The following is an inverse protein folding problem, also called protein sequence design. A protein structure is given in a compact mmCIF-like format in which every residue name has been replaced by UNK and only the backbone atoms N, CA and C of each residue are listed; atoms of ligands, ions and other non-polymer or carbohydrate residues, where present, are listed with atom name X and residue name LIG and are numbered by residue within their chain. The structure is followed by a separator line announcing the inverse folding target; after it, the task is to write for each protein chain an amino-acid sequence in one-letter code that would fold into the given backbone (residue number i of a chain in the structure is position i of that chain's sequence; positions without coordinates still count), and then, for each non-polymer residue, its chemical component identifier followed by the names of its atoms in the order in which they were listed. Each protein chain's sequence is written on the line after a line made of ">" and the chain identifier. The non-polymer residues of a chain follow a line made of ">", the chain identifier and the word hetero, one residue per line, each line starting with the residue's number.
data_IF_750559032021
#
_entry.id   IF_750559032021
#
_cell.length_a   1.000
_cell.length_b   1.000
_cell.length_c   1.000
_cell.angle_alpha   90.00
_cell.angle_beta   90.00
_cell.angle_gamma   90.00
#
_symmetry.space_group_name_H-M   'P 1'
#
loop_
_entity.id
_entity.type
_entity.pdbx_description
1 polymer ?
#
# COMPACT_ATOMS: atom_id res chain seq x y z
N UNK A 1 -23.98 -15.09 -22.70
CA UNK A 1 -24.36 -13.33 -23.33
C UNK A 1 -23.00 -13.07 -23.34
N UNK A 2 -22.96 -12.61 -24.42
CA UNK A 2 -22.02 -11.42 -24.29
C UNK A 2 -22.32 -9.89 -23.27
N UNK A 3 -21.23 -9.41 -23.02
CA UNK A 3 -21.03 -8.18 -22.29
C UNK A 3 -21.17 -7.32 -23.63
N UNK A 4 -21.81 -6.46 -24.39
CA UNK A 4 -21.55 -5.43 -25.27
C UNK A 4 -20.56 -5.17 -25.13
N UNK A 5 -19.78 -5.32 -26.62
CA UNK A 5 -18.59 -4.31 -26.86
C UNK A 5 -17.12 -4.58 -26.47
N UNK A 6 -16.89 -5.07 -25.07
CA UNK A 6 -15.48 -5.34 -25.04
C UNK A 6 -14.71 -7.06 -25.34
N UNK A 7 -14.33 -7.09 -26.75
CA UNK A 7 -13.82 -8.13 -27.06
C UNK A 7 -12.68 -8.75 -26.40
N UNK A 8 -12.47 -9.66 -25.24
CA UNK A 8 -10.98 -9.94 -24.32
C UNK A 8 -10.49 -11.06 -24.92
N UNK A 9 -10.74 -11.41 -26.16
CA UNK A 9 -10.03 -12.88 -27.01
C UNK A 9 -8.88 -11.86 -28.03
N UNK A 10 -8.22 -12.87 -28.37
CA UNK A 10 -6.62 -12.58 -29.59
C UNK A 10 -7.44 -13.15 -30.40
N UNK A 11 -8.00 -12.36 -31.57
CA UNK A 11 -8.60 -12.76 -32.86
C UNK A 11 -7.37 -13.16 -33.97
N UNK A 12 -7.66 -14.56 -34.98
CA UNK A 12 -6.72 -14.80 -35.61
C UNK A 12 -5.92 -13.32 -36.73
N UNK A 13 -6.48 -12.02 -36.47
CA UNK A 13 -5.92 -10.83 -36.70
C UNK A 13 -4.97 -10.62 -36.18
N UNK A 14 -5.49 -10.56 -34.48
CA UNK A 14 -4.56 -10.15 -33.48
C UNK A 14 -3.33 -9.99 -34.11
N UNK A 15 -3.29 -12.16 -33.77
CA UNK A 15 -2.19 -13.18 -34.14
C UNK A 15 -1.14 -12.57 -35.17
N UNK A 16 -1.60 -12.52 -36.30
CA UNK A 16 -1.03 -11.68 -37.63
C UNK A 16 -0.03 -10.70 -37.54
N UNK A 17 -1.08 -9.53 -36.89
CA UNK A 17 -0.61 -8.16 -36.51
C UNK A 17 0.20 -8.29 -35.64
N UNK A 18 0.81 -8.79 -34.52
CA UNK A 18 1.56 -9.15 -33.62
C UNK A 18 2.82 -9.61 -34.10
N UNK A 19 2.65 -10.76 -35.41
CA UNK A 19 3.55 -11.23 -35.94
C UNK A 19 4.52 -10.00 -36.82
N UNK A 20 4.05 -9.15 -37.51
CA UNK A 20 4.42 -7.85 -38.03
C UNK A 20 5.15 -7.22 -36.46
N UNK A 21 4.45 -6.94 -35.44
CA UNK A 21 5.08 -6.08 -34.79
C UNK A 21 6.28 -6.58 -34.12
N UNK A 22 6.40 -7.71 -34.05
CA UNK A 22 7.29 -9.10 -33.84
C UNK A 22 8.71 -8.73 -34.21
N UNK A 23 8.28 -8.68 -35.64
CA UNK A 23 9.42 -8.49 -36.94
C UNK A 23 10.27 -6.74 -36.69
N UNK A 24 9.14 -5.83 -36.90
CA UNK A 24 9.80 -4.30 -36.46
C UNK A 24 10.15 -4.06 -35.39
N UNK A 25 9.86 -4.63 -34.64
CA UNK A 25 10.09 -3.80 -33.25
C UNK A 25 11.09 -4.58 -32.45
N UNK A 26 12.25 -5.52 -33.50
CA UNK A 26 13.31 -5.58 -32.55
C UNK A 26 14.24 -4.82 -32.04
N UNK A 27 14.65 -4.56 -31.11
CA UNK A 27 15.80 -3.18 -30.76
C UNK A 27 17.00 -4.06 -30.14
N UNK A 28 18.21 -3.53 -31.02
CA UNK A 28 19.87 -3.76 -30.49
C UNK A 28 19.40 -3.62 -28.92
N UNK A 29 19.82 -4.77 -27.99
CA UNK A 29 20.31 -4.87 -27.01
C UNK A 29 21.77 -3.87 -26.51
N UNK A 30 22.53 -3.73 -27.63
CA UNK A 30 23.75 -3.07 -27.58
C UNK A 30 23.72 -1.36 -27.64
N UNK A 31 22.33 -1.60 -28.25
CA UNK A 31 22.28 0.21 -27.66
C UNK A 31 22.06 0.63 -26.32
N UNK A 32 21.63 0.04 -25.62
CA UNK A 32 21.67 0.52 -24.35
C UNK A 32 22.90 1.02 -23.34
N UNK A 33 24.02 0.19 -24.25
CA UNK A 33 25.41 0.20 -23.55
C UNK A 33 26.17 1.32 -24.54
N UNK A 34 25.63 1.61 -25.56
CA UNK A 34 26.02 2.58 -26.20
C UNK A 34 25.41 3.75 -25.98
N UNK A 35 24.37 4.37 -25.89
CA UNK A 35 23.66 5.44 -25.09
C UNK A 35 23.81 5.74 -23.60
N UNK A 36 24.38 4.98 -22.77
CA UNK A 36 24.10 4.58 -21.00
C UNK A 36 22.63 4.37 -21.00
N UNK A 37 21.89 4.19 -21.48
CA UNK A 37 20.46 4.31 -21.45
C UNK A 37 19.91 2.72 -20.11
N UNK A 38 19.21 3.49 -18.91
CA UNK A 38 19.40 2.41 -17.73
C UNK A 38 17.90 1.59 -18.07
N UNK A 39 17.76 0.20 -17.49
CA UNK A 39 16.60 -0.51 -17.59
C UNK A 39 16.13 0.00 -16.73
N UNK A 40 15.26 1.16 -16.43
CA UNK A 40 14.46 1.58 -15.38
C UNK A 40 15.39 1.82 -13.64
N UNK A 41 15.37 0.81 -12.50
CA UNK A 41 16.11 1.16 -11.61
C UNK A 41 17.10 0.40 -11.38
N UNK A 42 17.35 -0.05 -12.86
CA UNK A 42 18.60 -1.24 -12.59
C UNK A 42 19.33 -0.97 -13.85
N UNK A 43 20.75 -1.11 -13.77
CA UNK A 43 21.74 -1.19 -14.69
C UNK A 43 22.07 -2.19 -15.88
N UNK A 44 22.63 -2.17 -16.71
CA UNK A 44 22.33 -3.34 -17.93
C UNK A 44 22.95 -4.82 -17.28
N UNK A 45 24.07 -4.49 -16.22
CA UNK A 45 24.30 -5.60 -15.15
C UNK A 45 23.42 -6.02 -13.81
N UNK A 46 22.26 -5.61 -13.83
CA UNK A 46 21.22 -5.89 -13.22
C UNK A 46 21.56 -5.32 -11.51
N UNK A 47 22.51 -4.79 -11.64
CA UNK A 47 22.72 -3.76 -10.34
C UNK A 47 21.91 -2.57 -9.87
N UNK A 48 21.46 -1.69 -8.82
CA UNK A 48 20.40 -1.32 -8.64
C UNK A 48 20.95 0.26 -9.31
N UNK A 49 20.16 1.21 -9.15
CA UNK A 49 20.55 2.59 -9.73
C UNK A 49 20.19 3.27 -8.62
N UNK A 50 21.17 4.18 -8.22
CA UNK A 50 20.54 5.26 -7.34
C UNK A 50 19.96 6.22 -7.70
N UNK A 51 19.04 6.63 -7.22
CA UNK A 51 17.58 7.00 -8.36
C UNK A 51 17.04 8.12 -7.39
N UNK A 52 17.84 8.66 -5.66
CA UNK A 52 17.46 9.77 -4.96
C UNK A 52 18.02 9.48 -3.68
N UNK A 53 17.99 10.36 -2.84
CA UNK A 53 18.12 10.63 -1.17
C UNK A 53 16.77 10.53 -0.49
N UNK A 54 16.48 9.59 0.63
CA UNK A 54 15.89 9.54 1.61
C UNK A 54 16.02 9.20 3.13
N UNK A 55 15.41 10.13 3.84
CA UNK A 55 15.45 10.16 5.34
C UNK A 55 14.91 9.22 6.16
N UNK A 56 13.38 9.22 5.08
CA UNK A 56 12.52 8.50 5.74
C UNK A 56 12.55 6.62 6.36
N UNK A 57 12.95 5.85 5.54
CA UNK A 57 14.12 4.45 5.69
C UNK A 57 14.93 4.54 5.59
N UNK A 58 15.64 3.36 6.10
CA UNK A 58 17.19 2.49 5.33
C UNK A 58 17.31 1.20 6.33
N UNK A 59 17.37 0.49 4.68
CA UNK A 59 17.88 -1.44 4.84
C UNK A 59 18.91 -1.04 4.31
N UNK A 60 19.39 -2.46 5.57
CA UNK A 60 21.12 -2.72 4.95
C UNK A 60 20.86 -4.40 4.96
N UNK A 61 21.04 -5.16 4.10
CA UNK A 61 21.40 -6.24 3.47
C UNK A 61 23.20 -6.36 3.66
N UNK A 62 23.60 -5.62 3.06
CA UNK A 62 25.46 -6.21 2.76
C UNK A 62 25.91 -4.99 3.62
N UNK A 63 27.19 -5.32 3.69
CA UNK A 63 28.58 -3.80 4.08
C UNK A 63 29.51 -4.35 3.66
N UNK A 64 30.06 -3.86 3.17
CA UNK A 64 31.70 -3.10 1.98
C UNK A 64 32.37 -3.60 3.41
N UNK A 65 33.10 -4.87 2.89
CA UNK A 65 34.63 -5.12 3.70
C UNK A 65 35.43 -5.20 2.30
N UNK A 66 37.23 -4.50 2.72
CA UNK A 66 37.99 -4.54 1.65
C UNK A 66 37.56 -4.29 0.44
N UNK A 67 36.55 -2.97 -0.05
CA UNK A 67 35.67 -2.90 -1.10
C UNK A 67 34.93 -3.86 -1.72
N UNK A 68 34.91 -5.23 -1.18
CA UNK A 68 34.11 -6.03 -1.72
C UNK A 68 32.70 -5.89 -0.71
N UNK A 69 31.22 -5.93 -1.61
CA UNK A 69 30.04 -6.36 -0.49
C UNK A 69 29.78 -7.60 -0.10
N UNK A 70 29.49 -7.89 1.06
CA UNK A 70 29.69 -8.91 1.74
C UNK A 70 28.34 -9.30 2.41
N UNK A 71 27.43 -10.04 2.18
CA UNK A 71 26.05 -10.09 2.98
C UNK A 71 26.02 -10.43 4.62
N UNK A 72 25.01 -9.24 5.02
CA UNK A 72 25.13 -9.18 6.60
C UNK A 72 23.55 -9.92 7.01
N UNK A 73 23.25 -9.36 8.39
CA UNK A 73 22.14 -9.59 8.71
C UNK A 73 21.07 -8.28 8.46
N UNK A 74 19.93 -8.59 8.27
CA UNK A 74 19.27 -7.75 7.61
C UNK A 74 19.16 -6.81 8.91
N UNK A 75 19.13 -5.60 8.50
CA UNK A 75 18.93 -4.18 9.77
C UNK A 75 17.99 -3.31 9.05
N UNK A 76 16.53 -2.77 9.60
CA UNK A 76 15.25 -1.34 9.08
C UNK A 76 15.60 -0.74 10.11
N UNK A 77 15.46 0.53 9.25
CA UNK A 77 15.45 1.85 10.57
C UNK A 77 14.28 2.62 10.04
N UNK A 78 13.43 3.28 10.60
CA UNK A 78 12.49 4.38 10.45
C UNK A 78 13.06 5.45 11.05
N UNK A 79 13.41 6.48 10.17
CA UNK A 79 13.54 7.84 10.83
C UNK A 79 15.02 7.78 11.68
N UNK A 80 15.45 7.14 10.70
CA UNK A 80 16.84 6.84 12.38
C UNK A 80 17.00 5.74 13.39
N UNK A 81 15.86 5.34 13.25
CA UNK A 81 15.41 4.45 14.36
C UNK A 81 15.43 3.02 14.36
N UNK A 82 15.80 2.17 14.80
CA UNK A 82 16.09 0.74 14.46
C UNK A 82 14.71 -0.26 15.24
N UNK A 83 14.57 -0.95 14.24
CA UNK A 83 12.96 -1.44 13.76
C UNK A 83 12.71 -2.14 15.44
N UNK A 84 13.84 -2.21 15.74
CA UNK A 84 13.67 -3.82 17.35
C UNK A 84 13.83 -2.42 18.26
N UNK A 85 14.30 -1.32 18.31
CA UNK A 85 14.03 -0.04 19.26
C UNK A 85 12.88 -0.10 19.37
N UNK A 86 12.32 0.03 18.04
CA UNK A 86 10.62 0.76 17.94
C UNK A 86 9.62 0.21 18.80
N UNK A 87 9.88 -1.26 17.85
CA UNK A 87 8.78 -2.38 18.33
C UNK A 87 8.89 -2.86 20.23
N UNK A 88 9.88 -2.93 20.42
CA UNK A 88 10.36 -2.65 22.04
C UNK A 88 9.70 -2.23 22.84
N UNK A 89 9.81 -0.23 22.49
CA UNK A 89 9.19 0.56 23.36
C UNK A 89 7.71 0.70 23.38
N UNK A 90 7.01 0.11 21.90
CA UNK A 90 5.84 0.36 22.35
C UNK A 90 4.63 -1.08 22.89
N UNK A 91 6.00 -2.30 22.54
CA UNK A 91 5.07 -3.36 23.11
C UNK A 91 5.27 -3.39 24.78
N UNK A 92 6.31 -3.39 25.32
CA UNK A 92 6.78 -3.12 26.85
C UNK A 92 5.63 -1.86 27.19
N UNK A 93 5.09 -1.36 27.15
CA UNK A 93 3.55 -0.08 27.37
C UNK A 93 2.77 -0.63 27.02
N UNK A 94 2.48 -2.01 26.09
CA UNK A 94 1.29 -3.00 25.80
C UNK A 94 0.57 -1.23 24.77
N UNK A 95 1.15 -1.01 23.98
CA UNK A 95 0.31 -0.13 23.14
C UNK A 95 0.65 -0.30 21.64
N UNK A 96 -0.25 -0.30 21.05
CA UNK A 96 -0.30 -0.11 19.48
C UNK A 96 0.61 0.51 18.63
N UNK A 97 1.37 0.05 17.76
CA UNK A 97 2.79 0.63 17.04
C UNK A 97 2.40 1.23 15.43
N UNK A 98 1.58 0.35 14.75
CA UNK A 98 1.41 1.59 13.81
C UNK A 98 0.88 2.78 13.27
N UNK A 99 -0.09 3.50 14.36
CA UNK A 99 -0.22 4.83 14.30
C UNK A 99 1.24 5.53 14.75
N UNK A 100 1.69 4.86 15.54
CA UNK A 100 2.91 5.49 16.05
C UNK A 100 4.23 5.63 15.45
N UNK A 101 4.19 4.53 14.49
CA UNK A 101 4.93 4.71 13.68
C UNK A 101 4.90 5.40 12.13
N UNK A 102 3.62 5.33 12.16
CA UNK A 102 2.51 6.27 11.03
C UNK A 102 3.42 7.78 11.30
N UNK A 103 2.88 8.43 12.54
CA UNK A 103 3.56 9.23 13.01
C UNK A 103 4.82 9.64 12.80
N UNK A 104 5.85 9.40 13.40
CA UNK A 104 6.99 9.13 13.16
C UNK A 104 7.32 9.13 11.23
N UNK A 105 7.02 8.62 10.68
CA UNK A 105 7.54 8.82 9.21
C UNK A 105 7.02 9.43 8.31
N UNK A 106 5.74 9.97 9.08
CA UNK A 106 5.84 11.23 8.09
C UNK A 106 6.32 12.65 9.04
N UNK A 107 6.32 12.54 10.36
CA UNK A 107 6.43 13.88 11.14
C UNK A 107 7.88 13.95 11.35
N UNK A 108 8.79 12.45 10.99
CA UNK A 108 10.25 12.38 11.26
C UNK A 108 10.83 12.33 12.95
N UNK A 109 9.46 12.68 13.87
CA UNK A 109 10.13 12.23 15.41
C UNK A 109 8.97 11.40 15.34
N UNK A 110 9.39 10.88 17.00
CA UNK A 110 8.29 10.09 17.93
C UNK A 110 7.17 10.85 18.43
N UNK A 111 6.23 10.79 18.36
CA UNK A 111 4.73 11.56 19.83
C UNK A 111 4.91 11.41 21.10
N UNK A 112 4.60 12.47 21.23
CA UNK A 112 4.04 12.32 22.82
C UNK A 112 3.02 11.25 22.81
N UNK A 113 2.38 11.44 24.04
CA UNK A 113 1.29 10.15 24.45
C UNK A 113 0.18 11.14 23.98
N UNK A 114 -0.17 12.74 24.27
CA UNK A 114 -1.07 13.65 24.31
C UNK A 114 -1.15 13.75 22.32
N UNK A 115 0.13 13.73 21.58
CA UNK A 115 -0.05 14.47 20.01
C UNK A 115 -0.37 12.59 19.39
N UNK A 116 -0.04 11.34 19.94
CA UNK A 116 -0.35 10.14 19.47
C UNK A 116 -1.91 9.77 19.73
N UNK A 117 -2.45 10.34 21.03
CA UNK A 117 -3.53 10.46 21.12
C UNK A 117 -4.45 11.31 20.31
N UNK A 118 -4.28 12.49 19.84
CA UNK A 118 -4.48 13.39 19.05
C UNK A 118 -4.85 12.75 17.64
N UNK A 119 -3.45 12.57 17.49
CA UNK A 119 -3.33 11.36 15.45
C UNK A 119 -4.47 10.84 15.64
N UNK A 120 -4.30 9.91 16.57
CA UNK A 120 -5.50 8.76 16.50
C UNK A 120 -6.80 9.30 16.37
N UNK A 121 -7.05 10.18 16.82
CA UNK A 121 -8.60 10.65 16.45
C UNK A 121 -8.69 11.22 15.17
N UNK A 122 -7.74 12.38 14.79
CA UNK A 122 -7.62 12.51 13.25
C UNK A 122 -7.76 11.58 12.25
N UNK A 123 -6.92 10.21 12.49
CA UNK A 123 -7.46 8.89 12.12
C UNK A 123 -8.28 8.54 11.82
N UNK A 124 -8.96 8.31 13.30
CA UNK A 124 -10.15 7.46 13.50
C UNK A 124 -11.84 8.46 12.70
N UNK A 125 -11.67 10.16 12.74
CA UNK A 125 -12.44 10.79 12.09
C UNK A 125 -12.82 10.99 10.81
N UNK A 126 -11.73 10.31 9.79
CA UNK A 126 -11.56 10.02 8.36
C UNK A 126 -11.78 9.00 7.81
N UNK A 127 -11.88 7.82 8.89
CA UNK A 127 -12.25 7.03 8.33
C UNK A 127 -14.09 6.43 7.71
N UNK A 128 -13.98 7.14 6.76
CA UNK A 128 -15.33 6.96 5.83
C UNK A 128 -14.96 7.03 4.24
N UNK A 129 -15.96 6.85 3.86
CA UNK A 129 -15.86 6.73 2.21
C UNK A 129 -16.87 7.58 1.82
N UNK A 130 -16.74 7.82 0.17
CA UNK A 130 -17.76 8.93 -0.02
C UNK A 130 -18.96 8.12 -0.58
N UNK A 131 -20.33 8.64 -0.56
CA UNK A 131 -21.60 7.66 -0.56
C UNK A 131 -21.42 7.15 -1.56
N UNK A 132 -22.18 5.41 -1.47
CA UNK A 132 -22.87 4.73 -2.39
C UNK A 132 -20.78 4.45 -2.73
N UNK A 133 -19.71 4.44 -2.74
CA UNK A 133 -18.59 4.30 -3.10
C UNK A 133 -18.20 2.70 -3.24
N UNK A 134 -18.51 2.38 -2.06
CA UNK A 134 -18.26 0.60 -1.98
C UNK A 134 -19.40 0.15 -2.56
N UNK A 135 -20.48 0.32 -3.12
CA UNK A 135 -21.47 -0.33 -4.31
C UNK A 135 -20.56 -0.15 -5.39
N UNK A 136 -20.49 1.07 -5.77
CA UNK A 136 -20.39 1.41 -7.19
C UNK A 136 -19.20 1.75 -7.65
N UNK A 137 -17.98 1.59 -6.60
CA UNK A 137 -16.42 1.38 -7.51
C UNK A 137 -16.51 0.07 -7.02
N UNK A 138 -16.12 0.01 -5.91
CA UNK A 138 -15.78 -1.73 -5.25
C UNK A 138 -16.38 -2.92 -5.73
N UNK A 139 -18.01 -3.01 -5.92
CA UNK A 139 -18.47 -4.09 -5.82
C UNK A 139 -19.20 -4.22 -7.50
N UNK A 140 -19.20 -2.96 -8.34
CA UNK A 140 -19.90 -2.87 -9.62
C UNK A 140 -19.19 -3.86 -10.11
N UNK A 141 -17.67 -3.55 -10.10
CA UNK A 141 -16.50 -4.28 -11.12
C UNK A 141 -15.80 -4.78 -10.41
N UNK A 142 -16.21 -6.07 -9.88
CA UNK A 142 -15.08 -6.82 -8.81
C UNK A 142 -13.65 -7.76 -9.78
N UNK A 143 -12.42 -6.99 -9.09
CA UNK A 143 -11.57 -7.82 -9.98
C UNK A 143 -11.04 -9.38 -9.53
N UNK A 144 -10.27 -9.93 -9.99
CA UNK A 144 -9.71 -11.28 -9.30
C UNK A 144 -8.16 -10.52 -8.54
N UNK A 145 -7.65 -9.55 -9.59
CA UNK A 145 -6.36 -8.91 -8.62
C UNK A 145 -6.95 -7.60 -7.85
N UNK A 146 -6.32 -7.98 -6.38
CA UNK A 146 -6.57 -7.05 -5.11
C UNK A 146 -5.91 -5.74 -5.62
N UNK A 147 -4.87 -5.97 -6.13
CA UNK A 147 -3.94 -4.75 -6.33
C UNK A 147 -4.63 -3.49 -7.73
N UNK A 148 -5.73 -4.48 -8.31
CA UNK A 148 -6.24 -3.45 -9.14
C UNK A 148 -7.14 -2.95 -8.58
N UNK A 149 -7.86 -3.77 -7.63
CA UNK A 149 -9.10 -3.10 -7.17
C UNK A 149 -8.78 -2.02 -5.59
N UNK A 150 -7.94 -2.35 -5.44
CA UNK A 150 -7.16 -0.84 -4.67
C UNK A 150 -7.00 0.34 -5.03
N UNK A 151 -5.69 0.17 -7.07
CA UNK A 151 -5.53 1.12 -7.55
C UNK A 151 -6.31 1.90 -7.78
N UNK A 152 -7.37 1.18 -8.45
CA UNK A 152 -8.41 1.84 -8.86
C UNK A 152 -9.43 2.67 -7.75
N UNK A 153 -9.74 2.06 -6.65
CA UNK A 153 -10.64 2.82 -5.42
C UNK A 153 -9.48 4.11 -5.54
N UNK A 154 -8.36 3.95 -5.12
CA UNK A 154 -7.88 5.64 -4.71
C UNK A 154 -7.64 6.33 -6.33
N UNK A 155 -7.68 5.84 -7.36
CA UNK A 155 -7.77 6.63 -8.59
C UNK A 155 -8.86 7.26 -8.75
N UNK A 156 -10.19 6.70 -8.23
CA UNK A 156 -11.72 6.91 -8.38
C UNK A 156 -11.91 8.42 -7.30
N UNK A 157 -11.18 8.16 -6.19
CA UNK A 157 -10.76 8.86 -4.92
C UNK A 157 -11.12 10.41 -5.38
N UNK A 158 -10.01 9.93 -6.35
CA UNK A 158 -9.21 11.92 -7.03
C UNK A 158 -10.59 12.70 -7.53
N UNK A 159 -11.61 11.89 -8.30
CA UNK A 159 -13.10 12.32 -8.33
C UNK A 159 -13.86 12.94 -7.52
N UNK A 160 -13.71 12.75 -6.09
CA UNK A 160 -14.34 12.85 -5.10
C UNK A 160 -13.42 14.52 -4.21
N UNK A 161 -12.51 14.44 -4.31
CA UNK A 161 -11.36 15.26 -4.01
C UNK A 161 -11.95 16.95 -4.08
N UNK A 162 -12.18 17.92 -3.84
CA UNK A 162 -12.44 19.00 -4.72
C UNK A 162 -10.72 20.05 -4.75
N UNK A 163 -10.17 19.43 -4.35
CA UNK A 163 -8.73 20.12 -4.62
C UNK A 163 -7.28 19.31 -4.71
N UNK A 164 -7.90 18.39 -5.66
CA UNK A 164 -6.48 17.23 -6.40
C UNK A 164 -5.38 17.39 -6.52
N UNK A 165 -5.03 18.55 -6.89
CA UNK A 165 -4.43 18.90 -7.92
C UNK A 165 -3.16 19.78 -7.19
N UNK A 166 -3.49 20.47 -5.75
CA UNK A 166 -2.93 21.51 -5.24
C UNK A 166 -1.70 20.18 -4.45
N UNK A 167 -0.31 20.87 -4.74
CA UNK A 167 1.13 20.18 -4.39
C UNK A 167 1.42 20.59 -3.19
N UNK A 168 0.90 21.70 -2.50
CA UNK A 168 1.42 22.54 -1.20
C UNK A 168 0.73 21.47 0.09
N UNK A 169 2.37 21.74 1.25
CA UNK A 169 2.36 20.79 1.41
C UNK A 169 1.45 20.30 2.73
N UNK A 170 0.60 21.58 3.25
CA UNK A 170 -0.70 21.16 3.82
C UNK A 170 -1.99 20.22 3.53
N UNK A 171 -2.15 19.91 1.71
CA UNK A 171 -2.74 19.55 0.93
C UNK A 171 -2.58 18.33 0.82
N UNK A 172 -1.35 17.85 0.30
CA UNK A 172 -0.76 16.48 0.27
C UNK A 172 -0.41 16.06 1.96
N UNK A 173 -0.60 16.55 2.93
CA UNK A 173 -0.81 15.70 4.12
C UNK A 173 -1.95 15.91 4.82
N UNK A 174 -3.07 16.21 4.02
CA UNK A 174 -4.40 15.85 4.18
C UNK A 174 -4.74 14.76 3.68
N UNK A 175 -4.33 14.57 2.10
CA UNK A 175 -4.97 13.62 1.31
C UNK A 175 -3.98 12.27 1.82
N UNK A 176 -2.43 12.26 2.37
CA UNK A 176 -2.00 11.11 2.82
C UNK A 176 -2.95 10.68 4.42
N UNK A 177 -2.51 11.49 5.26
CA UNK A 177 -3.58 11.38 6.33
C UNK A 177 -4.92 10.04 6.01
N UNK A 178 -5.81 11.13 5.51
CA UNK A 178 -6.95 10.34 4.31
C UNK A 178 -6.99 9.48 3.99
N UNK A 179 -5.92 9.07 2.91
CA UNK A 179 -5.56 7.59 2.54
C UNK A 179 -5.33 6.68 3.46
N UNK A 180 -4.52 6.31 4.14
CA UNK A 180 -3.65 6.08 5.23
C UNK A 180 -5.23 5.51 6.28
N UNK A 181 -5.93 6.29 6.59
CA UNK A 181 -7.68 6.28 7.35
C UNK A 181 -8.15 5.21 6.73
N UNK A 182 -8.59 5.45 5.35
CA UNK A 182 -9.25 4.84 4.74
C UNK A 182 -8.92 3.35 3.98
N UNK A 183 -7.85 3.48 3.36
CA UNK A 183 -6.89 2.04 2.99
C UNK A 183 -7.14 0.87 3.80
N UNK A 184 -7.23 0.90 4.96
CA UNK A 184 -7.93 -0.57 5.66
C UNK A 184 -9.60 -1.14 5.12
N UNK A 185 -10.72 0.24 5.28
CA UNK A 185 -11.82 -0.28 4.28
C UNK A 185 -11.75 -0.72 2.84
N UNK A 186 -10.59 0.36 2.06
CA UNK A 186 -10.61 -0.05 0.35
C UNK A 186 -10.10 -1.96 0.44
N UNK A 187 -9.27 -2.26 1.20
CA UNK A 187 -8.37 -3.23 1.18
C UNK A 187 -9.82 -4.44 1.49
N UNK A 188 -10.06 -4.04 2.95
CA UNK A 188 -10.74 -5.12 3.27
C UNK A 188 -12.64 -5.27 2.33
N UNK A 189 -12.70 -4.45 2.10
CA UNK A 189 -14.29 -4.13 1.24
C UNK A 189 -13.66 -4.85 -0.27
N UNK A 190 -12.66 -4.52 -0.81
CA UNK A 190 -12.31 -5.25 -2.12
C UNK A 190 -12.18 -6.76 -2.22
N UNK A 191 -11.39 -7.41 -0.61
CA UNK A 191 -11.29 -8.39 -0.31
C UNK A 191 -12.90 -9.62 -0.11
N UNK A 192 -13.39 -8.66 0.31
CA UNK A 192 -15.24 -8.87 0.47
C UNK A 192 -15.53 -9.41 -0.64
N UNK A 193 -15.56 -8.13 -1.58
CA UNK A 193 -15.79 -8.67 -3.18
C UNK A 193 -15.47 -9.52 -3.67
N UNK A 194 -14.14 -9.63 -3.69
CA UNK A 194 -13.70 -10.65 -4.24
C UNK A 194 -14.04 -12.31 -3.72
N UNK A 195 -14.24 -12.37 -2.83
CA UNK A 195 -15.14 -13.45 -2.20
C UNK A 195 -16.22 -14.02 -2.00
N UNK A 196 -16.73 -13.24 -2.31
CA UNK A 196 -18.43 -13.02 -2.79
C UNK A 196 -18.74 -13.40 -4.34
N UNK A 197 -17.74 -12.42 -4.86
CA UNK A 197 -17.58 -13.02 -6.62
C UNK A 197 -16.85 -13.87 -7.47
N UNK A 198 -15.96 -14.23 -6.94
CA UNK A 198 -15.10 -15.44 -6.98
C UNK A 198 -14.76 -16.49 -6.77
N UNK A 199 -15.48 -17.01 -5.21
CA UNK A 199 -15.36 -17.40 -4.21
C UNK A 199 -16.90 -18.04 -3.76
N UNK A 200 -17.73 -17.59 -4.40
CA UNK A 200 -19.36 -17.36 -4.18
C UNK A 200 -19.43 -18.15 -2.46
N UNK A 201 -18.64 -17.00 -1.66
CA UNK A 201 -19.11 -16.56 -0.14
C UNK A 201 -20.11 -15.72 0.18
N UNK A 202 -20.68 -15.41 1.24
CA UNK A 202 -21.50 -14.75 1.72
C UNK A 202 -20.75 -13.48 1.31
N UNK A 203 -21.81 -11.84 1.64
CA UNK A 203 -21.31 -10.95 1.20
C UNK A 203 -21.31 -10.55 2.41
N UNK A 204 -20.41 -9.56 3.57
CA UNK A 204 -21.03 -8.83 4.34
C UNK A 204 -19.64 -7.43 4.47
N UNK A 205 -20.23 -5.89 5.01
CA UNK A 205 -19.63 -5.30 4.87
C UNK A 205 -19.98 -4.65 6.36
N UNK A 206 -18.80 -4.44 6.85
CA UNK A 206 -18.73 -4.05 8.51
C UNK A 206 -18.09 -2.59 8.06
N UNK A 207 -18.75 -1.61 9.46
CA UNK A 207 -18.13 -0.24 9.20
C UNK A 207 -16.78 -0.33 10.25
N UNK A 208 -15.93 0.71 10.10
CA UNK A 208 -14.89 0.86 11.28
C UNK A 208 -15.08 1.17 12.43
N UNK A 209 -14.87 1.23 13.52
CA UNK A 209 -15.33 2.09 14.50
C UNK A 209 -13.82 3.04 14.40
N UNK A 210 -14.42 4.64 15.17
CA UNK A 210 -13.45 5.36 15.27
C UNK A 210 -12.15 5.36 16.19
N UNK A 211 -12.47 4.93 17.82
CA UNK A 211 -12.32 4.74 18.71
C UNK A 211 -10.70 3.36 18.59
N UNK A 212 -11.18 2.45 17.87
CA UNK A 212 -10.08 1.49 17.43
C UNK A 212 -9.07 1.91 16.73
N UNK A 213 -7.67 1.36 17.18
CA UNK A 213 -6.62 0.80 16.00
C UNK A 213 -6.63 0.41 14.81
N UNK A 214 -6.00 0.79 13.60
CA UNK A 214 -5.85 0.59 12.61
C UNK A 214 -5.97 -1.49 12.70
N UNK A 215 -5.14 -1.98 13.18
CA UNK A 215 -5.38 -3.26 12.97
C UNK A 215 -6.11 -3.72 13.84
N UNK A 216 -7.11 -3.14 15.06
CA UNK A 216 -8.25 -4.08 15.47
C UNK A 216 -9.48 -3.69 14.38
N UNK A 217 -9.68 -2.74 13.56
CA UNK A 217 -10.37 -2.29 12.62
C UNK A 217 -10.54 -3.40 12.03
N UNK A 218 -9.14 -3.87 11.18
CA UNK A 218 -9.35 -4.50 10.00
C UNK A 218 -9.05 -5.96 10.52
N UNK A 219 -9.61 -6.72 11.74
CA UNK A 219 -10.06 -7.95 12.21
C UNK A 219 -11.17 -7.55 11.96
N UNK A 220 -11.96 -6.95 12.93
CA UNK A 220 -13.41 -6.41 12.89
C UNK A 220 -14.06 -6.72 11.68
N UNK A 221 -13.54 -5.67 10.67
CA UNK A 221 -14.13 -5.52 9.29
C UNK A 221 -14.47 -6.58 8.30
N UNK A 222 -12.87 -7.40 8.63
CA UNK A 222 -12.88 -8.68 8.08
C UNK A 222 -13.79 -9.71 8.44
N UNK A 223 -13.88 -10.17 9.61
CA UNK A 223 -14.93 -11.12 10.19
C UNK A 223 -16.50 -10.91 10.37
N UNK A 224 -16.92 -12.19 10.14
CA UNK A 224 -18.23 -12.02 9.75
C UNK A 224 -19.15 -11.63 11.12
N UNK A 225 -18.56 -12.32 11.98
CA UNK A 225 -19.12 -11.93 13.52
C UNK A 225 -18.22 -10.86 14.33
N UNK A 226 -17.52 -10.11 13.87
CA UNK A 226 -16.46 -8.79 14.21
C UNK A 226 -15.73 -9.17 15.68
N UNK A 227 -15.22 -10.39 15.37
CA UNK A 227 -14.69 -10.32 16.70
C UNK A 227 -13.46 -10.87 16.51
N UNK A 228 -11.90 -10.60 17.33
CA UNK A 228 -10.82 -10.76 17.43
C UNK A 228 -10.49 -10.83 18.99
N UNK A 229 -9.15 -11.41 19.20
CA UNK A 229 -8.60 -11.41 20.60
C UNK A 229 -7.21 -9.99 20.38
N UNK A 230 -7.28 -10.07 21.79
CA UNK A 230 -6.11 -8.76 22.08
C UNK A 230 -4.70 -9.09 21.10
N UNK A 231 -4.32 -10.62 20.90
CA UNK A 231 -3.58 -11.00 20.73
C UNK A 231 -3.24 -11.00 19.25
N UNK A 232 -4.18 -11.03 18.98
CA UNK A 232 -4.33 -11.34 17.12
C UNK A 232 -4.34 -9.87 16.57
N UNK A 233 -4.94 -8.62 17.75
CA UNK A 233 -4.66 -7.72 17.09
C UNK A 233 -3.45 -6.75 17.03
N UNK A 234 -2.31 -7.03 17.97
CA UNK A 234 -1.12 -7.22 18.23
C UNK A 234 0.02 -7.68 17.02
N UNK A 235 -0.76 -9.14 16.85
CA UNK A 235 0.32 -9.54 15.72
C UNK A 235 -0.07 -8.35 14.24
N UNK A 236 -1.50 -8.47 14.28
CA UNK A 236 -1.36 -7.70 13.06
C UNK A 236 -0.57 -6.47 13.07
N UNK A 237 -0.96 -5.54 14.59
CA UNK A 237 -0.27 -4.34 14.40
C UNK A 237 0.98 -4.27 14.06
N UNK A 238 2.18 -5.44 14.79
CA UNK A 238 3.25 -5.95 14.55
C UNK A 238 3.68 -5.89 13.04
N UNK A 239 2.98 -6.85 12.01
CA UNK A 239 3.03 -7.21 10.89
C UNK A 239 3.10 -5.92 10.57
N UNK A 240 1.94 -4.88 10.15
CA UNK A 240 1.55 -3.86 9.58
C UNK A 240 2.79 -3.02 9.67
N UNK A 241 3.41 -2.89 11.30
CA UNK A 241 4.59 -1.74 11.23
C UNK A 241 5.97 -2.54 10.71
N UNK A 242 6.10 -3.86 10.16
CA UNK A 242 7.09 -4.50 9.87
C UNK A 242 7.34 -4.31 7.97
N UNK A 243 6.10 -3.42 7.63
CA UNK A 243 5.87 -3.66 6.43
C UNK A 243 5.34 -2.23 5.76
N UNK A 244 5.84 -1.57 6.62
CA UNK A 244 5.80 -0.25 6.52
C UNK A 244 6.67 0.51 5.22
#
# INVERSE_FOLDING_TARGET
>A
DSAMGFNMKVTPEIEALTKVCEENSKMDVSLYGKYDVKRGLRDINGKGVLAGLTQVSNIVSSKTIDGKSVPCDGELYYRGINIKDLTNGFLKENRFGFEETTYLLLFGVLPTEEQLKDFCKILGNQRSLPRNFVRDVIMKAPSKDMMNTLSRSVLTLYSYDSNPEDISLPNVLRQCINLISIFPMLSVYGYQAHRHYNQNKSLYIHNPKKELSTAENILRMLRSDKKYTPLEAKILDLALVLHM
#
